data_IF_197450808638
#
_entry.id   IF_197450808638
#
_cell.length_a   1.000
_cell.length_b   1.000
_cell.length_c   1.000
_cell.angle_alpha   90.00
_cell.angle_beta   90.00
_cell.angle_gamma   90.00
#
_symmetry.space_group_name_H-M   'P 1'
#
loop_
_entity.id
_entity.type
_entity.pdbx_description
1 polymer ?
#
# COMPACT_ATOMS: atom_id res chain seq x y z
N UNK A 1 -19.81 -19.32 -8.32
CA UNK A 1 -19.92 -18.34 -8.46
C UNK A 1 -18.55 -17.97 -8.58
N UNK A 2 -18.17 -17.63 -7.24
CA UNK A 2 -16.68 -17.17 -6.95
C UNK A 2 -15.57 -17.59 -7.99
N UNK A 3 -15.27 -19.59 -8.05
CA UNK A 3 -14.63 -19.42 -9.21
C UNK A 3 -14.75 -18.83 -10.83
N UNK A 4 -16.01 -18.79 -11.01
CA UNK A 4 -16.45 -17.88 -12.53
C UNK A 4 -15.78 -16.56 -11.98
N UNK A 5 -16.02 -15.96 -11.50
CA UNK A 5 -15.49 -14.65 -10.78
C UNK A 5 -13.68 -14.70 -11.36
N UNK A 6 -13.15 -15.71 -10.84
CA UNK A 6 -11.57 -15.68 -10.63
C UNK A 6 -11.90 -16.18 -11.86
N UNK A 7 -12.06 -17.26 -12.83
CA UNK A 7 -11.63 -17.41 -14.12
C UNK A 7 -11.73 -16.17 -15.51
N UNK A 8 -12.57 -15.67 -14.60
CA UNK A 8 -13.10 -13.68 -15.78
C UNK A 8 -11.87 -13.67 -15.44
N UNK A 9 -11.02 -13.58 -14.84
CA UNK A 9 -9.93 -12.35 -14.37
C UNK A 9 -8.49 -13.05 -14.30
N UNK A 10 -8.26 -14.20 -14.92
CA UNK A 10 -6.70 -14.94 -14.65
C UNK A 10 -5.78 -14.04 -15.09
N UNK A 11 -6.16 -13.53 -16.31
CA UNK A 11 -5.22 -13.02 -17.13
C UNK A 11 -5.18 -11.47 -17.15
N UNK A 12 -6.14 -10.68 -16.07
CA UNK A 12 -5.80 -9.26 -15.75
C UNK A 12 -4.65 -8.89 -14.95
N UNK A 13 -3.62 -8.15 -15.26
CA UNK A 13 -2.39 -8.15 -14.52
C UNK A 13 -2.75 -6.71 -13.15
N UNK A 14 -3.81 -6.09 -13.84
CA UNK A 14 -3.78 -5.21 -12.57
C UNK A 14 -4.82 -5.47 -11.63
N UNK A 15 -5.99 -6.05 -11.84
CA UNK A 15 -7.35 -6.08 -10.52
C UNK A 15 -7.36 -7.53 -10.55
N UNK A 16 -6.54 -8.31 -10.82
CA UNK A 16 -6.56 -9.87 -11.00
C UNK A 16 -6.45 -10.19 -9.65
N UNK A 17 -5.37 -10.33 -9.16
CA UNK A 17 -4.28 -10.35 -7.84
C UNK A 17 -5.64 -10.08 -7.09
N UNK A 18 -6.01 -9.19 -6.84
CA UNK A 18 -6.98 -8.60 -5.56
C UNK A 18 -8.37 -9.67 -5.87
N UNK A 19 -9.31 -9.79 -7.18
CA UNK A 19 -10.17 -10.46 -7.38
C UNK A 19 -9.59 -11.97 -6.88
N UNK A 20 -8.76 -12.58 -6.87
CA UNK A 20 -8.38 -13.69 -6.30
C UNK A 20 -8.11 -13.95 -4.54
N UNK A 21 -7.78 -13.11 -4.82
CA UNK A 21 -7.54 -12.70 -2.78
C UNK A 21 -9.15 -12.12 -2.61
N UNK A 22 -10.14 -11.81 -3.43
CA UNK A 22 -11.63 -11.41 -2.91
C UNK A 22 -11.69 -9.71 -2.10
N UNK A 23 -10.94 -9.35 -2.51
CA UNK A 23 -10.84 -7.54 -2.15
C UNK A 23 -12.16 -6.90 -3.22
N UNK A 24 -13.00 -7.59 -2.88
CA UNK A 24 -14.28 -6.21 -4.04
C UNK A 24 -16.00 -7.80 -3.36
N UNK A 25 -16.83 -6.20 -3.03
CA UNK A 25 -18.23 -6.65 -3.22
C UNK A 25 -18.56 -6.72 -4.24
N UNK A 26 -19.68 -7.71 -3.86
CA UNK A 26 -21.00 -7.61 -5.19
C UNK A 26 -22.00 -6.84 -4.42
N UNK A 27 -22.41 -6.09 -5.30
CA UNK A 27 -24.17 -4.93 -4.96
C UNK A 27 -25.29 -4.93 -6.30
N UNK A 28 -26.13 -5.42 -5.53
CA UNK A 28 -27.44 -5.70 -5.89
C UNK A 28 -28.37 -4.47 -6.63
N UNK A 29 -29.21 -4.34 -7.15
CA UNK A 29 -29.62 -3.54 -7.73
C UNK A 29 -29.91 -2.21 -6.94
N UNK A 30 -30.51 -2.34 -5.94
CA UNK A 30 -30.85 -2.05 -4.53
C UNK A 30 -29.72 -1.16 -3.95
N UNK A 31 -28.36 -1.88 -4.16
CA UNK A 31 -27.03 -0.98 -3.64
C UNK A 31 -26.76 -1.64 -2.31
N UNK A 32 -27.72 -3.22 -1.90
CA UNK A 32 -26.94 -3.34 -1.25
C UNK A 32 -25.95 -4.95 -1.58
N UNK A 33 -25.30 -5.06 -0.19
CA UNK A 33 -23.68 -5.52 -0.41
C UNK A 33 -24.25 -7.46 -0.15
N UNK A 34 -23.91 -8.20 -1.34
CA UNK A 34 -24.41 -9.57 -1.39
C UNK A 34 -23.31 -10.38 -0.81
N UNK A 35 -23.43 -11.10 0.49
CA UNK A 35 -22.22 -12.01 0.80
C UNK A 35 -22.02 -13.32 -0.28
N UNK A 36 -21.03 -13.90 -0.09
CA UNK A 36 -20.91 -14.97 -1.25
C UNK A 36 -20.95 -15.91 -0.55
N UNK A 37 -21.65 -16.41 0.73
CA UNK A 37 -22.42 -17.23 1.22
C UNK A 37 -23.76 -17.62 0.76
N UNK A 38 -24.49 -16.61 0.11
CA UNK A 38 -25.97 -15.79 -0.03
C UNK A 38 -26.29 -16.04 -1.49
N UNK A 39 -25.11 -15.77 -2.13
CA UNK A 39 -25.32 -15.10 -3.99
C UNK A 39 -26.16 -16.09 -4.45
N UNK A 40 -26.23 -17.45 -4.57
CA UNK A 40 -26.48 -18.56 -5.20
C UNK A 40 -28.23 -18.80 -4.81
N UNK A 41 -28.61 -18.26 -3.53
CA UNK A 41 -30.31 -18.14 -3.73
C UNK A 41 -30.81 -16.53 -3.73
N UNK A 42 -30.19 -15.90 -4.19
CA UNK A 42 -30.58 -14.24 -4.36
C UNK A 42 -30.29 -13.68 -5.29
N UNK A 43 -29.21 -13.94 -6.08
CA UNK A 43 -29.15 -14.00 -7.12
C UNK A 43 -30.05 -14.52 -8.03
N UNK A 44 -31.00 -13.76 -9.63
CA UNK A 44 -32.48 -13.62 -9.91
C UNK A 44 -31.57 -13.36 -11.42
N UNK A 45 -32.38 -14.35 -12.40
CA UNK A 45 -31.68 -13.28 -13.74
C UNK A 45 -32.40 -12.40 -13.99
N UNK A 46 -31.83 -11.91 -14.92
CA UNK A 46 -31.68 -10.64 -15.37
C UNK A 46 -31.49 -9.11 -14.53
N UNK A 47 -30.88 -9.70 -13.14
CA UNK A 47 -30.22 -8.46 -12.20
C UNK A 47 -28.96 -8.38 -12.98
N UNK A 48 -29.08 -6.97 -12.73
CA UNK A 48 -27.80 -5.94 -12.51
C UNK A 48 -27.08 -5.99 -11.59
N UNK A 49 -25.89 -6.50 -10.89
CA UNK A 49 -24.95 -7.05 -10.39
C UNK A 49 -23.51 -6.64 -10.61
N UNK A 50 -23.38 -5.08 -10.02
CA UNK A 50 -22.21 -4.32 -10.10
C UNK A 50 -20.69 -5.34 -8.69
N UNK A 51 -19.31 -5.75 -9.66
CA UNK A 51 -18.94 -5.47 -8.62
C UNK A 51 -18.05 -4.45 -8.40
N UNK A 52 -17.62 -4.41 -6.65
CA UNK A 52 -17.09 -2.65 -6.27
C UNK A 52 -16.16 -3.18 -5.58
N UNK A 53 -14.52 -2.98 -6.68
CA UNK A 53 -13.54 -3.31 -5.24
C UNK A 53 -13.28 -2.09 -4.05
N UNK A 54 -12.55 -3.11 -3.26
CA UNK A 54 -12.16 -2.27 -2.40
C UNK A 54 -11.23 -0.85 -2.59
N UNK A 55 -11.25 0.16 -1.79
CA UNK A 55 -10.28 1.11 -1.83
C UNK A 55 -8.77 0.46 -1.03
N UNK A 56 -7.91 0.70 -2.00
CA UNK A 56 -6.66 0.54 -1.97
C UNK A 56 -6.04 1.65 -1.22
N UNK A 57 -5.75 1.55 -0.30
CA UNK A 57 -5.10 2.59 1.18
C UNK A 57 -3.89 3.23 0.04
N UNK A 58 -3.81 4.43 0.01
CA UNK A 58 -3.10 5.36 -0.62
C UNK A 58 -1.63 5.11 -0.23
N UNK A 59 -0.28 4.52 -1.01
CA UNK A 59 0.63 4.39 -0.32
C UNK A 59 1.20 5.34 0.32
N UNK A 60 2.33 5.23 1.69
CA UNK A 60 2.75 6.07 2.05
C UNK A 60 3.74 6.64 1.20
N UNK A 61 3.55 8.35 1.91
CA UNK A 61 4.54 9.09 0.99
C UNK A 61 5.40 9.04 0.90
N UNK A 62 6.23 8.72 0.24
CA UNK A 62 7.95 8.91 -0.47
C UNK A 62 8.88 9.09 0.90
N UNK A 63 9.49 8.65 1.60
CA UNK A 63 10.34 9.42 2.66
C UNK A 63 11.19 10.43 1.85
N UNK A 64 11.23 11.54 2.80
CA UNK A 64 11.39 12.84 2.28
C UNK A 64 12.81 12.69 2.03
N UNK A 65 13.75 13.49 0.70
CA UNK A 65 14.81 12.79 0.43
C UNK A 65 15.80 13.16 1.93
N UNK A 66 16.95 12.35 1.78
CA UNK A 66 17.39 12.29 3.21
C UNK A 66 18.50 13.18 2.64
N UNK A 67 18.63 14.55 3.01
CA UNK A 67 19.56 15.27 3.18
C UNK A 67 21.01 14.71 3.71
N UNK A 68 21.72 14.49 2.55
CA UNK A 68 23.12 13.49 2.96
C UNK A 68 23.78 14.47 3.98
N UNK A 69 23.48 14.99 5.66
CA UNK A 69 24.23 16.15 6.20
C UNK A 69 25.68 15.37 6.51
N UNK A 70 25.93 16.56 5.73
CA UNK A 70 27.63 16.44 5.39
C UNK A 70 27.98 16.79 7.04
N UNK A 71 28.28 16.07 7.82
CA UNK A 71 28.84 16.10 9.15
C UNK A 71 30.00 15.59 9.38
N UNK A 72 31.05 15.79 8.32
CA UNK A 72 32.22 14.99 8.28
C UNK A 72 33.46 15.92 7.98
N UNK A 73 33.31 17.39 9.22
CA UNK A 73 35.26 17.81 8.94
C UNK A 73 34.65 19.50 10.04
N UNK A 74 34.86 18.90 11.55
CA UNK A 74 35.07 19.89 12.32
C UNK A 74 36.09 19.29 13.58
N UNK A 75 36.64 18.61 13.52
CA UNK A 75 37.64 18.17 15.00
C UNK A 75 39.24 17.65 14.07
N UNK A 76 39.72 18.91 13.74
CA UNK A 76 41.33 19.14 14.07
C UNK A 76 41.67 20.88 14.26
N UNK A 77 42.44 20.39 15.78
CA UNK A 77 42.80 21.58 15.89
C UNK A 77 42.43 22.15 17.02
N UNK A 78 42.76 21.88 18.02
CA UNK A 78 43.09 22.46 19.34
C UNK A 78 43.76 21.48 20.74
N UNK A 79 44.87 21.24 20.52
CA UNK A 79 45.98 21.29 21.87
C UNK A 79 47.47 20.82 21.60
N UNK A 80 48.07 21.87 21.40
CA UNK A 80 49.19 21.97 21.17
C UNK A 80 49.74 23.77 21.42
N UNK A 81 50.26 24.15 22.71
CA UNK A 81 50.56 25.17 23.35
C UNK A 81 50.11 25.44 24.43
N UNK A 82 50.55 24.44 25.59
CA UNK A 82 51.41 24.92 26.69
C UNK A 82 52.11 23.89 27.00
N UNK A 83 53.89 24.10 26.73
CA UNK A 83 54.91 24.02 27.33
C UNK A 83 55.79 25.15 26.93
N UNK A 84 56.34 25.20 27.78
CA UNK A 84 57.61 26.88 27.64
C UNK A 84 57.28 28.15 27.80
N UNK A 85 57.46 28.70 29.02
CA UNK A 85 58.30 29.54 29.28
C UNK A 85 58.75 29.14 31.00
N UNK A 86 59.75 28.77 31.39
CA UNK A 86 60.76 29.26 31.64
C UNK A 86 60.96 30.74 32.55
N UNK A 87 61.17 29.80 34.09
CA UNK A 87 62.63 30.20 34.50
C UNK A 87 62.61 31.89 34.69
N UNK A 88 62.33 32.42 35.70
CA UNK A 88 63.18 33.54 36.24
C UNK A 88 63.25 32.88 37.88
#
# INVERSE_FOLDING_TARGET
MEELIKQAFLHVEIIGPHVHERHYDLVDPDGEIILPQVWKSIIQSGWAVIMRMWPVSEPPPPPPPMELSQKTKKNRGSRAHQLRKRRS
#
